data_IF_783537921350
#
_entry.id   IF_783537921350
#
_cell.length_a   1.000
_cell.length_b   1.000
_cell.length_c   1.000
_cell.angle_alpha   90.00
_cell.angle_beta   90.00
_cell.angle_gamma   90.00
#
_symmetry.space_group_name_H-M   'P 1'
#
loop_
_entity.id
_entity.type
_entity.pdbx_description
1 polymer ?
#
# COMPACT_ATOMS: atom_id res chain seq x y z
N UNK A 1 -8.40 34.27 -16.12
CA UNK A 1 -7.99 33.89 -14.37
C UNK A 1 -9.30 34.02 -13.38
N UNK A 2 -10.33 33.41 -13.73
CA UNK A 2 -11.42 32.97 -13.24
C UNK A 2 -11.46 31.24 -13.02
N UNK A 3 -10.91 30.14 -14.02
CA UNK A 3 -10.52 28.61 -13.78
C UNK A 3 -9.35 28.35 -12.97
N UNK A 4 -8.85 29.39 -12.13
CA UNK A 4 -8.13 28.77 -10.80
C UNK A 4 -8.34 29.00 -9.22
N UNK A 5 -9.55 30.00 -9.89
CA UNK A 5 -10.45 29.57 -8.14
C UNK A 5 -11.39 28.56 -8.43
N UNK A 6 -11.92 27.74 -9.51
CA UNK A 6 -12.67 26.61 -9.56
C UNK A 6 -11.41 25.49 -9.30
N UNK A 7 -10.32 25.94 -9.35
CA UNK A 7 -9.18 24.66 -9.19
C UNK A 7 -8.64 24.48 -7.33
N UNK A 8 -8.85 25.95 -6.94
CA UNK A 8 -8.50 26.12 -5.59
C UNK A 8 -10.21 26.39 -4.64
N UNK A 9 -10.93 26.16 -5.04
CA UNK A 9 -12.30 25.57 -4.30
C UNK A 9 -12.41 23.80 -4.57
N UNK A 10 -11.50 23.09 -5.09
CA UNK A 10 -11.41 21.24 -4.69
C UNK A 10 -11.58 21.25 -3.61
N UNK A 11 -12.52 21.90 -2.54
CA UNK A 11 -13.03 21.73 -1.41
C UNK A 11 -13.39 20.64 -1.56
N UNK A 12 -13.63 19.93 0.19
CA UNK A 12 -14.20 18.61 0.33
C UNK A 12 -15.71 18.22 -0.66
N UNK A 13 -15.87 19.15 -1.01
CA UNK A 13 -17.21 18.92 -1.49
C UNK A 13 -17.38 18.24 -3.23
N UNK A 14 -16.03 18.67 -3.82
CA UNK A 14 -16.13 17.81 -5.43
C UNK A 14 -15.30 16.63 -4.98
N UNK A 15 -14.47 16.33 -3.84
CA UNK A 15 -14.31 14.89 -3.79
C UNK A 15 -15.25 14.32 -3.20
N UNK A 16 -16.17 14.49 -2.50
CA UNK A 16 -17.47 13.65 -2.02
C UNK A 16 -18.18 13.91 -3.00
N UNK A 17 -18.61 14.41 -3.99
CA UNK A 17 -19.51 13.81 -5.30
C UNK A 17 -18.90 13.20 -6.32
N UNK A 18 -17.62 12.99 -6.73
CA UNK A 18 -16.49 12.03 -7.28
C UNK A 18 -16.68 10.81 -6.38
N UNK A 19 -16.38 10.55 -5.08
CA UNK A 19 -16.65 9.37 -4.39
C UNK A 19 -18.12 9.54 -4.29
N UNK A 20 -18.74 9.86 -4.72
CA UNK A 20 -19.98 9.27 -4.41
C UNK A 20 -20.74 8.46 -5.76
N UNK A 21 -20.17 9.25 -7.06
CA UNK A 21 -20.30 8.49 -8.17
C UNK A 21 -19.43 7.21 -8.30
N UNK A 22 -17.87 7.30 -7.95
CA UNK A 22 -17.21 6.28 -7.82
C UNK A 22 -18.37 4.65 -7.19
N UNK A 23 -19.02 5.23 -5.95
CA UNK A 23 -19.58 4.32 -4.69
C UNK A 23 -20.64 4.00 -5.65
N UNK A 24 -21.37 4.64 -6.65
CA UNK A 24 -22.44 4.27 -7.25
C UNK A 24 -22.42 3.54 -8.22
N UNK A 25 -20.99 3.57 -9.16
CA UNK A 25 -20.63 2.65 -10.29
C UNK A 25 -19.92 1.41 -9.79
N UNK A 26 -19.61 1.73 -8.14
CA UNK A 26 -18.51 0.17 -7.54
C UNK A 26 -19.64 -0.78 -6.26
N UNK A 27 -20.52 0.18 -5.73
CA UNK A 27 -21.02 -0.59 -5.27
C UNK A 27 -20.30 0.15 -3.78
N UNK A 28 -20.71 0.47 -2.34
CA UNK A 28 -19.88 0.73 -1.41
C UNK A 28 -19.16 -0.62 -0.85
N UNK A 29 -19.76 -1.97 -1.43
CA UNK A 29 -18.82 -3.15 -0.86
C UNK A 29 -17.33 -3.78 -1.57
N UNK A 30 -17.97 -3.30 -2.76
CA UNK A 30 -16.28 -3.45 -3.23
C UNK A 30 -14.73 -2.69 -3.25
N UNK A 31 -14.90 -1.24 -2.85
CA UNK A 31 -13.82 -0.46 -2.37
C UNK A 31 -13.33 -1.31 -0.95
N UNK A 32 -14.27 -1.57 -0.03
CA UNK A 32 -13.86 -2.53 1.30
C UNK A 32 -12.96 -3.74 0.77
N UNK A 33 -13.74 -4.44 0.03
CA UNK A 33 -13.52 -5.71 -0.89
C UNK A 33 -11.76 -5.69 -1.54
N UNK A 34 -11.88 -4.70 -2.30
CA UNK A 34 -10.28 -4.20 -2.74
C UNK A 34 -9.43 -3.92 -1.66
N UNK A 35 -9.19 -2.95 -1.13
CA UNK A 35 -8.66 -2.98 0.27
C UNK A 35 -8.10 -3.86 0.56
N UNK A 36 -9.00 -4.86 1.36
CA UNK A 36 -8.64 -6.27 2.13
C UNK A 36 -7.73 -6.68 1.15
N UNK A 37 -7.78 -6.84 0.38
CA UNK A 37 -7.39 -7.21 -0.88
C UNK A 37 -5.96 -7.22 -1.26
N UNK A 38 -5.61 -5.50 -1.74
CA UNK A 38 -4.21 -4.76 -1.77
C UNK A 38 -3.62 -5.29 0.22
N UNK A 39 -4.07 -4.84 0.86
CA UNK A 39 -3.72 -5.05 2.32
C UNK A 39 -3.00 -6.35 2.76
N UNK A 40 -3.83 -7.27 1.97
CA UNK A 40 -3.20 -9.00 2.81
C UNK A 40 -1.92 -8.82 1.10
N UNK A 41 -2.20 -8.60 0.11
CA UNK A 41 -1.22 -8.72 -0.70
C UNK A 41 0.43 -7.63 -0.23
N UNK A 42 0.26 -6.65 0.16
CA UNK A 42 0.80 -5.73 1.24
C UNK A 42 1.82 -6.70 1.92
N UNK A 43 0.97 -6.79 2.83
CA UNK A 43 1.77 -7.74 4.36
C UNK A 43 2.10 -9.18 3.73
N UNK A 44 1.53 -9.94 2.63
CA UNK A 44 2.18 -11.15 2.52
C UNK A 44 3.80 -10.71 1.47
N UNK A 45 3.57 -9.44 0.98
CA UNK A 45 5.07 -8.92 0.35
C UNK A 45 5.63 -8.62 1.39
N UNK A 46 5.24 -7.92 2.40
CA UNK A 46 6.55 -7.22 3.53
C UNK A 46 6.83 -8.62 4.28
N UNK A 47 5.98 -9.57 4.47
CA UNK A 47 6.67 -10.64 5.03
C UNK A 47 7.47 -11.42 4.73
N UNK A 48 7.65 -11.90 2.96
CA UNK A 48 8.21 -12.26 2.70
C UNK A 48 9.54 -11.83 1.78
N UNK A 49 9.71 -10.40 2.22
CA UNK A 49 11.13 -9.99 2.06
C UNK A 49 11.53 -9.57 3.60
N UNK A 50 10.82 -9.57 4.54
CA UNK A 50 11.74 -9.88 5.64
C UNK A 50 12.03 -10.95 5.91
N UNK A 51 11.36 -12.28 5.61
CA UNK A 51 12.24 -13.70 5.29
C UNK A 51 13.41 -13.72 4.66
N UNK A 52 13.39 -13.29 3.31
CA UNK A 52 14.46 -13.18 2.90
C UNK A 52 15.93 -12.72 3.28
N UNK A 53 15.10 -11.30 4.11
CA UNK A 53 16.38 -10.07 4.60
C UNK A 53 16.81 -11.08 5.64
N UNK A 54 16.07 -11.90 6.94
CA UNK A 54 16.93 -12.67 8.11
C UNK A 54 17.12 -13.94 7.78
N UNK A 55 17.20 -14.31 6.14
CA UNK A 55 17.86 -15.63 5.87
C UNK A 55 19.51 -14.94 5.29
N UNK A 56 19.52 -13.73 4.64
CA UNK A 56 20.40 -12.92 4.06
C UNK A 56 21.75 -12.90 5.21
N UNK A 57 20.92 -12.26 5.92
CA UNK A 57 21.90 -11.59 7.45
C UNK A 57 22.19 -13.05 8.45
N UNK A 58 21.30 -14.17 8.08
CA UNK A 58 22.01 -15.14 9.07
C UNK A 58 22.78 -15.81 8.24
N UNK A 59 23.11 -15.58 7.16
CA UNK A 59 24.69 -16.61 6.13
C UNK A 59 25.72 -15.55 6.60
N UNK A 60 25.83 -14.25 6.56
CA UNK A 60 26.83 -13.39 6.69
C UNK A 60 27.40 -13.52 8.31
N UNK A 61 26.56 -14.09 9.34
CA UNK A 61 26.91 -14.60 10.85
C UNK A 61 27.36 -16.17 10.27
N UNK A 62 27.81 -16.77 9.31
CA UNK A 62 27.92 -18.60 9.70
C UNK A 62 29.26 -18.53 9.07
N UNK A 63 29.91 -17.70 8.00
CA UNK A 63 30.74 -17.75 7.51
C UNK A 63 32.29 -17.30 8.30
N UNK A 64 31.95 -16.38 9.19
CA UNK A 64 32.71 -16.31 10.77
C UNK A 64 33.22 -17.37 11.79
N UNK A 65 32.54 -18.21 11.57
CA UNK A 65 32.94 -18.95 12.59
C UNK A 65 33.45 -20.78 12.15
N UNK A 66 33.99 -20.56 10.88
CA UNK A 66 34.76 -21.86 10.66
C UNK A 66 35.97 -21.96 10.04
N UNK A 67 36.73 -20.39 10.61
CA UNK A 67 38.32 -20.64 10.55
C UNK A 67 38.90 -20.34 12.18
N UNK A 68 38.20 -21.21 12.55
CA UNK A 68 38.80 -20.99 14.07
C UNK A 68 38.99 -22.25 14.95
N UNK A 69 38.99 -23.69 14.10
CA UNK A 69 39.47 -24.69 14.16
C UNK A 69 40.28 -25.69 13.61
#
# INVERSE_FOLDING_TARGET
MRSLLLFGSFGAGEVIIIALVVLLLFGGKKIPELMKGIGKGVKSFKDGVKGIEDEINADDTKEAKKEEK
#
